data_IF_725187963301
#
_entry.id   IF_725187963301
#
_cell.length_a   1.000
_cell.length_b   1.000
_cell.length_c   1.000
_cell.angle_alpha   90.00
_cell.angle_beta   90.00
_cell.angle_gamma   90.00
#
_symmetry.space_group_name_H-M   'P 1'
#
loop_
_entity.id
_entity.type
_entity.pdbx_description
1 polymer ?
#
# COMPACT_ATOMS: atom_id res chain seq x y z
N UNK A 1 -1.76 -17.48 26.71
CA UNK A 1 -1.60 -17.67 26.31
C UNK A 1 -2.13 -17.17 25.68
N UNK A 2 -2.22 -17.69 25.23
CA UNK A 2 -1.90 -17.21 24.74
C UNK A 2 -2.02 -17.42 23.94
N UNK A 3 -2.51 -18.20 23.91
CA UNK A 3 -2.39 -17.98 22.80
C UNK A 3 -3.10 -17.85 21.58
N UNK A 4 -2.55 -17.06 22.00
CA UNK A 4 -2.81 -16.57 21.11
C UNK A 4 -2.18 -16.50 20.11
N UNK A 5 -1.40 -17.14 19.88
CA UNK A 5 -0.88 -17.06 18.78
C UNK A 5 -1.55 -17.50 17.74
N UNK A 6 -2.80 -17.73 17.49
CA UNK A 6 -3.66 -18.22 16.69
C UNK A 6 -3.44 -18.21 15.50
N UNK A 7 -3.45 -19.07 14.43
CA UNK A 7 -3.07 -19.09 13.02
C UNK A 7 -4.28 -17.82 12.77
N UNK A 8 -5.27 -18.13 13.12
CA UNK A 8 -6.64 -17.03 12.74
C UNK A 8 -6.07 -15.74 12.84
N UNK A 9 -5.61 -15.51 13.59
CA UNK A 9 -5.16 -14.04 14.16
C UNK A 9 -4.17 -13.35 13.27
N UNK A 10 -3.42 -14.37 13.09
CA UNK A 10 -2.29 -14.05 12.23
C UNK A 10 -3.12 -13.66 10.92
N UNK A 11 -3.68 -14.53 10.55
CA UNK A 11 -4.80 -14.04 8.73
C UNK A 11 -5.44 -12.75 9.39
N UNK A 12 -6.09 -12.69 10.35
CA UNK A 12 -7.05 -11.27 10.12
C UNK A 12 -6.17 -10.26 10.14
N UNK A 13 -4.65 -10.20 10.43
CA UNK A 13 -3.51 -9.42 10.48
C UNK A 13 -3.47 -9.02 9.57
N UNK A 14 -3.10 -10.19 8.54
CA UNK A 14 -3.00 -9.83 7.20
C UNK A 14 -3.73 -9.49 6.19
N UNK A 15 -5.21 -9.90 6.40
CA UNK A 15 -6.41 -8.83 5.80
C UNK A 15 -6.54 -7.86 6.28
N UNK A 16 -5.97 -6.99 7.20
CA UNK A 16 -5.55 -5.88 8.23
C UNK A 16 -5.02 -4.98 6.62
N UNK A 17 -3.90 -5.57 6.86
CA UNK A 17 -2.71 -5.10 6.18
C UNK A 17 -3.11 -4.90 4.63
N UNK A 18 -3.91 -5.94 4.21
CA UNK A 18 -3.91 -5.76 2.55
C UNK A 18 -5.11 -4.85 2.61
N UNK A 19 -6.47 -4.30 3.46
CA UNK A 19 -7.19 -3.62 3.22
C UNK A 19 -6.54 -2.05 3.43
N UNK A 20 -5.71 -1.90 4.45
CA UNK A 20 -5.08 -0.58 4.23
C UNK A 20 -4.31 -0.46 2.80
N UNK A 21 -3.76 -1.52 2.40
CA UNK A 21 -2.88 -1.37 0.82
C UNK A 21 -3.59 -1.13 -0.26
N UNK A 22 -5.03 -1.24 -0.28
CA UNK A 22 -6.15 -1.84 -1.37
C UNK A 22 -6.22 -0.38 -1.57
N UNK A 23 -6.21 1.18 -1.24
CA UNK A 23 -6.04 2.17 -2.09
C UNK A 23 -5.11 2.42 -2.67
N UNK A 24 -4.05 1.45 -3.33
CA UNK A 24 -2.93 1.42 -4.51
C UNK A 24 -3.87 0.47 -5.35
N UNK A 25 -4.18 0.16 -5.48
CA UNK A 25 -4.85 -0.76 -6.29
C UNK A 25 -6.67 -0.04 -6.99
N UNK A 26 -6.78 1.02 -6.40
CA UNK A 26 -7.99 2.02 -6.94
C UNK A 26 -7.64 2.53 -8.18
N UNK A 27 -8.72 3.49 -8.47
CA UNK A 27 -8.59 3.75 -10.07
C UNK A 27 -7.63 5.24 -9.87
N UNK A 28 -7.58 5.26 -10.66
CA UNK A 28 -5.86 6.27 -11.13
C UNK A 28 -6.32 7.34 -10.37
N UNK A 29 -7.48 8.13 -10.09
CA UNK A 29 -8.37 9.24 -10.12
C UNK A 29 -8.23 9.42 -8.08
N UNK A 30 -8.77 8.09 -8.01
CA UNK A 30 -8.59 7.92 -5.97
C UNK A 30 -7.27 7.26 -5.77
N UNK A 31 -6.49 7.37 -6.91
CA UNK A 31 -4.72 7.00 -5.85
C UNK A 31 -4.64 8.58 -6.31
N UNK A 32 -4.36 9.03 -6.97
CA UNK A 32 -4.31 10.58 -7.49
C UNK A 32 -4.88 11.58 -6.16
N UNK A 33 -5.73 11.37 -5.62
CA UNK A 33 -6.47 11.97 -4.38
C UNK A 33 -5.75 11.40 -3.59
N UNK A 34 -5.06 10.01 -2.96
CA UNK A 34 -5.13 9.70 -1.73
C UNK A 34 -3.15 10.10 -1.99
N UNK A 35 -2.77 10.21 -3.02
CA UNK A 35 -1.08 11.43 -3.13
C UNK A 35 -1.19 12.39 -2.47
N UNK A 36 -2.40 12.97 -3.11
CA UNK A 36 -2.43 14.73 -2.45
C UNK A 36 -3.04 14.61 -1.39
N UNK A 37 -3.89 13.33 -0.63
CA UNK A 37 -3.72 13.75 1.04
C UNK A 37 -2.78 13.52 1.84
N UNK A 38 -1.78 12.73 1.27
CA UNK A 38 -0.61 12.12 2.28
C UNK A 38 0.30 13.20 1.96
N UNK A 39 0.33 13.85 1.00
CA UNK A 39 1.37 15.44 0.73
C UNK A 39 0.80 16.07 1.52
N UNK A 40 -0.43 16.55 1.67
CA UNK A 40 -1.01 17.68 2.78
C UNK A 40 -0.27 17.57 4.22
N UNK A 41 -0.85 15.76 4.51
CA UNK A 41 -0.38 15.34 5.75
C UNK A 41 1.25 15.76 6.01
N UNK A 42 2.08 16.04 5.10
CA UNK A 42 3.64 15.97 5.61
C UNK A 42 4.16 17.35 4.65
N UNK A 43 3.04 18.16 4.72
CA UNK A 43 3.28 19.88 4.40
C UNK A 43 4.39 20.18 4.93
N UNK A 44 4.96 20.19 6.23
CA UNK A 44 5.94 20.33 7.28
C UNK A 44 7.36 19.80 6.61
N UNK A 45 7.19 19.02 5.94
CA UNK A 45 8.35 18.12 5.21
C UNK A 45 8.72 18.83 3.89
N UNK A 46 10.19 19.13 3.83
CA UNK A 46 10.59 19.63 2.51
C UNK A 46 10.31 19.26 1.71
N UNK A 47 9.55 19.85 0.41
CA UNK A 47 9.21 19.15 -0.86
C UNK A 47 9.98 18.26 -1.34
N UNK A 48 11.33 18.70 -1.80
CA UNK A 48 11.90 18.16 -2.52
C UNK A 48 12.52 16.42 -1.62
N UNK A 49 12.64 16.54 -0.01
CA UNK A 49 12.92 15.58 0.44
C UNK A 49 11.54 14.65 0.40
N UNK A 50 10.27 14.96 0.43
CA UNK A 50 9.15 14.42 0.66
C UNK A 50 9.03 13.78 -0.73
N UNK A 51 9.38 14.40 -1.98
CA UNK A 51 8.98 13.82 -2.97
C UNK A 51 10.22 12.42 -3.42
N UNK A 52 11.49 13.01 -2.97
CA UNK A 52 12.65 11.48 -2.68
C UNK A 52 11.64 10.66 -1.87
N UNK A 53 11.44 10.57 -0.89
CA UNK A 53 11.30 9.70 0.07
C UNK A 53 9.47 8.74 0.06
N UNK A 54 9.13 9.46 -0.57
CA UNK A 54 7.46 9.16 -1.43
C UNK A 54 7.92 7.93 -2.44
N UNK A 55 8.80 8.16 -3.12
CA UNK A 55 9.27 7.86 -4.62
C UNK A 55 9.38 6.47 -4.55
N UNK A 56 10.81 6.34 -2.92
CA UNK A 56 11.32 5.18 -2.30
C UNK A 56 10.31 4.33 -1.79
N UNK A 57 9.14 4.64 -0.96
CA UNK A 57 8.02 4.14 -1.06
C UNK A 57 7.47 3.29 -1.61
N UNK A 58 7.59 4.04 -2.49
CA UNK A 58 5.91 3.50 -3.73
C UNK A 58 7.22 2.62 -4.46
N UNK A 59 8.17 3.04 -4.87
CA UNK A 59 9.13 1.86 -5.62
C UNK A 59 9.60 0.75 -4.57
N UNK A 60 9.38 0.55 -3.63
CA UNK A 60 9.59 -0.27 -2.64
C UNK A 60 8.33 -1.58 -2.49
N UNK A 61 6.94 -0.45 -2.63
CA UNK A 61 5.88 -1.45 -2.95
C UNK A 61 5.95 -2.08 -3.79
N UNK A 62 6.09 -1.85 -5.47
CA UNK A 62 6.22 -1.87 -6.99
C UNK A 62 7.05 -2.84 -6.69
N UNK A 63 8.09 -3.48 -6.06
CA UNK A 63 9.10 -4.51 -6.51
C UNK A 63 8.64 -5.17 -5.31
N UNK A 64 7.89 -5.25 -4.18
CA UNK A 64 7.35 -6.35 -3.41
C UNK A 64 6.33 -7.59 -4.63
N UNK A 65 6.64 -8.70 -3.91
CA UNK A 65 6.03 -9.76 -4.56
C UNK A 65 5.67 -10.98 -4.14
N UNK A 66 5.01 -11.30 -3.04
CA UNK A 66 3.46 -10.52 -3.80
C UNK A 66 3.34 -9.23 -2.72
N UNK A 67 2.63 -8.30 -3.09
CA UNK A 67 2.57 -6.85 -2.90
C UNK A 67 1.53 -7.35 -1.31
N UNK A 68 0.54 -7.72 -1.65
CA UNK A 68 -0.42 -8.32 -0.95
C UNK A 68 -0.48 -9.30 -0.16
N UNK A 69 -1.58 -9.56 1.43
CA UNK A 69 -0.50 -10.76 2.27
C UNK A 69 -1.75 -11.81 1.41
N UNK A 70 -2.86 -11.70 1.67
CA UNK A 70 -3.67 -12.99 1.24
C UNK A 70 -4.12 -13.24 -0.50
N UNK A 71 -4.86 -13.65 -0.42
CA UNK A 71 -4.98 -14.89 -1.76
C UNK A 71 -5.57 -13.57 -2.45
N UNK A 72 -7.19 -13.15 -2.30
CA UNK A 72 -8.19 -12.81 -2.58
C UNK A 72 -7.41 -11.24 -3.22
N UNK A 73 -6.89 -10.76 -2.16
CA UNK A 73 -5.73 -9.73 -2.46
C UNK A 73 -4.96 -9.51 -3.76
N UNK A 74 -4.29 -10.74 -3.80
CA UNK A 74 -3.57 -11.10 -4.68
C UNK A 74 -4.28 -11.28 -6.22
N UNK A 75 -5.26 -11.78 -6.10
CA UNK A 75 -5.59 -12.36 -7.36
C UNK A 75 -6.66 -10.99 -8.07
N UNK A 76 -7.19 -10.26 -7.05
CA UNK A 76 -7.95 -9.53 -7.60
C UNK A 76 -7.72 -7.92 -7.82
N UNK A 77 -6.26 -7.70 -6.75
CA UNK A 77 -5.80 -6.34 -7.01
C UNK A 77 -4.50 -6.13 -7.39
N UNK A 78 -3.56 -6.73 -7.33
CA UNK A 78 -2.15 -6.91 -7.04
C UNK A 78 -2.07 -6.70 -8.55
N UNK A 79 -2.46 -6.81 -9.98
CA UNK A 79 -2.02 -6.18 -11.16
C UNK A 79 -2.32 -5.02 -11.02
N UNK A 80 -3.40 -4.54 -10.46
CA UNK A 80 -4.04 -2.81 -10.62
C UNK A 80 -2.95 -2.39 -9.82
N UNK A 81 -2.44 -2.10 -8.51
CA UNK A 81 -1.55 -1.70 -7.84
C UNK A 81 -0.54 -1.79 -8.36
N UNK A 82 0.09 -2.70 -9.21
CA UNK A 82 1.52 -2.91 -9.64
C UNK A 82 1.27 -1.72 -10.91
N UNK A 83 0.33 -1.81 -11.75
CA UNK A 83 0.21 -0.66 -12.66
C UNK A 83 0.56 0.71 -12.04
N UNK A 84 -0.61 1.16 -10.89
CA UNK A 84 -0.64 2.43 -10.44
C UNK A 84 0.72 3.05 -10.21
N UNK A 85 1.24 1.85 -9.29
CA UNK A 85 3.00 1.75 -8.70
C UNK A 85 3.80 2.20 -10.04
N UNK A 86 3.62 1.84 -10.84
CA UNK A 86 4.54 1.78 -12.14
C UNK A 86 4.64 2.75 -12.79
N UNK A 87 4.16 4.14 -12.35
CA UNK A 87 4.00 5.54 -12.90
C UNK A 87 4.68 6.68 -12.08
N UNK A 88 5.24 5.83 -11.02
CA UNK A 88 6.35 6.23 -10.12
C UNK A 88 7.59 6.11 -10.52
#
# INVERSE_FOLDING_TARGET
>A
ATQEHQPSKQHDLNYLLDIDLAILASSAERFAEYEQQIQQEYAWVDTEIYKVKRVEVLQHFYQMQPLYQTEYFRKHFEQNAKVNLSKF
#
